data_IF_478246905576
#
_entry.id   IF_478246905576
#
_cell.length_a   1.000
_cell.length_b   1.000
_cell.length_c   1.000
_cell.angle_alpha   90.00
_cell.angle_beta   90.00
_cell.angle_gamma   90.00
#
_symmetry.space_group_name_H-M   'P 1'
#
loop_
_entity.id
_entity.type
_entity.pdbx_description
1 polymer ?
#
# COMPACT_ATOMS: atom_id res chain seq x y z
N UNK A 1 -24.02 -43.50 -7.78
CA UNK A 1 -23.04 -42.41 -8.07
C UNK A 1 -22.99 -40.88 -8.44
N UNK A 2 -24.25 -40.10 -8.83
CA UNK A 2 -24.48 -39.09 -8.57
C UNK A 2 -24.21 -38.46 -7.16
N UNK A 3 -24.90 -38.81 -6.00
CA UNK A 3 -24.86 -38.34 -4.52
C UNK A 3 -22.92 -38.53 -4.62
N UNK A 4 -22.18 -39.05 -5.02
CA UNK A 4 -20.59 -39.14 -4.65
C UNK A 4 -19.92 -37.67 -5.84
N UNK A 5 -20.69 -37.48 -6.80
CA UNK A 5 -20.12 -36.19 -7.77
C UNK A 5 -20.75 -35.04 -6.73
N UNK A 6 -21.93 -34.93 -6.56
CA UNK A 6 -22.61 -34.29 -5.60
C UNK A 6 -21.87 -33.24 -4.44
N UNK A 7 -21.31 -34.57 -3.67
CA UNK A 7 -20.77 -33.88 -2.37
C UNK A 7 -19.09 -33.96 -2.53
N UNK A 8 -18.32 -34.18 -3.58
CA UNK A 8 -17.29 -33.93 -4.43
C UNK A 8 -17.27 -32.43 -4.73
N UNK A 9 -18.36 -31.89 -5.16
CA UNK A 9 -18.44 -30.26 -6.12
C UNK A 9 -18.68 -29.99 -4.97
N UNK A 10 -19.84 -30.10 -3.87
CA UNK A 10 -19.39 -28.97 -2.77
C UNK A 10 -18.35 -29.51 -1.83
N UNK A 11 -17.61 -30.21 -1.57
CA UNK A 11 -16.44 -29.96 -0.77
C UNK A 11 -15.39 -29.55 -1.95
N UNK A 12 -15.09 -29.24 -3.01
CA UNK A 12 -14.07 -28.83 -4.01
C UNK A 12 -14.70 -27.44 -3.83
N UNK A 13 -15.89 -26.66 -3.88
CA UNK A 13 -15.96 -25.26 -3.54
C UNK A 13 -16.04 -24.85 -2.48
N UNK A 14 -16.10 -25.62 -1.82
CA UNK A 14 -15.40 -24.74 -0.10
C UNK A 14 -14.39 -24.65 0.01
N UNK A 15 -13.84 -25.74 -0.57
CA UNK A 15 -12.30 -25.33 -0.49
C UNK A 15 -11.66 -24.16 -1.31
N UNK A 16 -12.30 -23.76 -2.32
CA UNK A 16 -11.89 -23.05 -3.38
C UNK A 16 -12.53 -21.30 -2.87
N UNK A 17 -13.13 -21.42 -1.46
CA UNK A 17 -14.23 -20.26 -1.10
C UNK A 17 -12.86 -19.82 -0.15
N UNK A 18 -12.19 -21.33 0.96
CA UNK A 18 -11.42 -20.11 1.96
C UNK A 18 -10.42 -19.53 1.17
N UNK A 19 -9.54 -20.03 0.58
CA UNK A 19 -8.51 -19.51 -0.28
C UNK A 19 -8.99 -17.17 -1.14
N UNK A 20 -10.15 -17.07 -0.60
CA UNK A 20 -10.63 -16.16 -1.49
C UNK A 20 -11.15 -14.94 -0.61
N UNK A 21 -10.66 -15.08 1.18
CA UNK A 21 -10.81 -14.08 2.23
C UNK A 21 -10.09 -13.08 2.81
N UNK A 22 -8.94 -13.67 1.57
CA UNK A 22 -7.70 -12.34 2.05
C UNK A 22 -7.65 -11.15 1.04
N UNK A 23 -8.73 -10.61 0.68
CA UNK A 23 -8.47 -9.64 -0.86
C UNK A 23 -9.16 -8.74 -0.24
N UNK A 24 -9.66 -8.43 1.25
CA UNK A 24 -10.28 -6.93 1.77
C UNK A 24 -8.91 -6.41 2.10
N UNK A 25 -8.56 -5.51 0.94
CA UNK A 25 -7.66 -4.43 1.10
C UNK A 25 -8.38 -3.09 1.62
N UNK A 26 -8.86 -3.15 3.16
CA UNK A 26 -9.80 -1.63 3.51
C UNK A 26 -8.06 -0.73 4.27
N UNK A 27 -6.74 -1.11 3.78
CA UNK A 27 -5.61 -0.28 4.11
C UNK A 27 -5.28 0.34 2.53
N UNK A 28 -5.06 1.56 3.10
CA UNK A 28 -4.55 2.53 1.90
C UNK A 28 -3.61 3.05 2.46
N UNK A 29 -2.62 2.62 0.96
CA UNK A 29 -1.05 3.54 1.28
C UNK A 29 -1.15 4.98 0.67
N UNK A 30 -0.59 5.52 1.73
CA UNK A 30 -0.67 6.91 1.27
C UNK A 30 1.02 7.57 1.51
N UNK A 31 1.01 8.81 0.98
CA UNK A 31 2.69 9.13 0.87
C UNK A 31 2.22 11.07 1.35
N UNK A 32 3.07 10.80 2.24
CA UNK A 32 2.28 12.92 2.82
C UNK A 32 4.00 13.74 3.09
N UNK A 33 4.10 14.89 2.04
CA UNK A 33 5.44 15.55 2.38
C UNK A 33 4.94 16.28 3.41
N UNK A 34 6.03 16.55 3.99
CA UNK A 34 6.39 17.40 5.15
C UNK A 34 5.92 19.25 4.78
N UNK A 35 6.25 19.50 3.58
CA UNK A 35 5.77 20.77 3.11
C UNK A 35 5.04 20.80 1.69
N UNK A 36 3.92 21.45 1.45
CA UNK A 36 3.82 21.52 -0.33
C UNK A 36 4.33 22.59 -0.80
N UNK A 37 4.73 23.81 0.04
CA UNK A 37 5.46 25.34 -0.75
C UNK A 37 6.97 25.05 -0.29
N UNK A 38 7.79 25.60 -1.07
CA UNK A 38 9.33 25.96 -0.64
C UNK A 38 9.99 27.00 -1.49
N UNK A 39 10.75 27.79 -0.72
CA UNK A 39 10.98 28.71 -1.31
C UNK A 39 12.58 29.06 -0.74
N UNK A 40 13.85 28.94 -2.21
CA UNK A 40 15.31 28.96 -2.45
C UNK A 40 15.56 28.10 -3.33
N UNK A 41 16.85 27.74 -3.23
CA UNK A 41 17.70 27.52 -4.19
C UNK A 41 18.22 25.69 -3.17
N UNK A 42 17.46 25.26 -1.93
CA UNK A 42 18.77 24.51 -1.26
C UNK A 42 17.84 23.80 -0.37
N UNK A 43 16.63 23.66 -0.88
CA UNK A 43 15.33 23.54 0.56
C UNK A 43 15.43 21.39 0.04
N UNK A 44 15.02 21.32 1.30
CA UNK A 44 14.94 19.38 1.76
C UNK A 44 13.44 19.61 2.00
N UNK A 45 12.79 17.79 1.66
CA UNK A 45 11.18 18.32 2.07
C UNK A 45 11.43 16.70 2.16
N UNK A 46 10.73 15.97 3.64
CA UNK A 46 10.89 14.48 3.66
C UNK A 46 8.99 13.97 3.44
N UNK A 47 9.03 12.75 3.50
CA UNK A 47 7.76 12.10 2.87
C UNK A 47 7.76 10.96 4.23
N UNK A 48 6.56 11.23 4.58
CA UNK A 48 5.84 10.36 5.09
C UNK A 48 5.26 9.42 4.42
N UNK A 49 5.62 7.71 4.72
CA UNK A 49 4.64 6.94 3.72
C UNK A 49 4.08 5.60 4.42
N UNK A 50 3.01 5.09 4.70
CA UNK A 50 2.44 4.11 5.42
C UNK A 50 1.19 3.88 4.62
N UNK A 51 0.76 2.83 5.48
CA UNK A 51 -0.37 1.50 5.12
C UNK A 51 -1.49 2.28 6.14
N UNK A 52 -2.43 2.89 6.11
CA UNK A 52 -3.69 3.16 7.30
C UNK A 52 -4.95 3.09 6.78
N UNK A 53 -5.99 3.49 7.75
CA UNK A 53 -7.92 2.96 7.24
C UNK A 53 -7.95 4.38 7.02
N UNK A 54 -7.49 5.65 7.63
CA UNK A 54 -7.63 6.88 7.46
C UNK A 54 -6.32 7.47 6.66
N UNK A 55 -6.90 8.21 5.84
CA UNK A 55 -5.73 9.35 4.98
C UNK A 55 -5.23 10.00 5.46
N UNK A 56 -3.00 10.12 5.84
CA UNK A 56 -2.76 11.17 6.23
C UNK A 56 -2.55 10.98 7.98
N UNK A 57 -2.90 10.39 8.49
CA UNK A 57 -2.64 9.37 10.13
C UNK A 57 -2.13 7.72 10.19
N UNK A 58 -1.29 7.72 10.90
CA UNK A 58 -0.31 6.42 10.94
C UNK A 58 -1.25 5.27 11.93
N UNK A 59 -1.75 5.09 11.35
CA UNK A 59 -3.23 3.75 12.34
C UNK A 59 -2.50 2.35 12.62
N UNK A 60 -1.78 2.01 11.44
CA UNK A 60 -1.71 0.43 11.57
C UNK A 60 0.10 0.48 10.82
N UNK A 61 0.49 0.63 9.97
CA UNK A 61 2.17 -0.41 9.89
C UNK A 61 2.87 1.19 8.96
N UNK A 62 3.82 1.23 9.17
CA UNK A 62 4.92 2.33 8.73
C UNK A 62 5.15 0.99 7.06
N UNK A 63 5.06 2.24 5.68
CA UNK A 63 6.10 1.49 4.68
C UNK A 63 7.06 1.71 4.96
N UNK A 64 7.51 0.06 4.41
CA UNK A 64 9.26 -0.65 4.43
C UNK A 64 9.48 -0.05 3.47
N UNK A 65 10.70 0.37 3.53
CA UNK A 65 11.95 0.98 2.73
C UNK A 65 11.53 -0.09 1.05
N UNK A 66 12.13 -0.92 1.46
CA UNK A 66 12.07 -2.34 0.26
C UNK A 66 10.84 -2.16 -0.53
N UNK A 67 9.56 -1.97 0.10
CA UNK A 67 8.67 -1.74 -0.79
C UNK A 67 8.45 -0.13 -0.98
N UNK A 68 9.03 0.48 -1.13
CA UNK A 68 8.53 2.24 -1.20
C UNK A 68 9.84 2.19 -1.93
N UNK A 69 9.55 2.30 -3.39
CA UNK A 69 10.04 2.95 -4.74
C UNK A 69 10.41 4.86 -4.46
N UNK A 70 11.37 4.94 -3.65
CA UNK A 70 10.53 7.01 -3.90
C UNK A 70 11.91 7.07 -4.88
N UNK A 71 11.80 8.10 -5.84
CA UNK A 71 13.25 8.81 -6.43
C UNK A 71 13.56 9.78 -5.64
N UNK A 72 14.82 9.50 -4.73
CA UNK A 72 15.04 10.72 -4.35
C UNK A 72 15.81 11.88 -5.11
N UNK A 73 14.81 12.57 -5.73
CA UNK A 73 14.92 13.52 -6.08
C UNK A 73 15.95 14.65 -5.47
N UNK A 74 17.40 14.69 -6.01
CA UNK A 74 18.27 15.77 -6.28
C UNK A 74 17.12 16.77 -7.52
N UNK A 75 17.10 17.46 -6.57
CA UNK A 75 16.50 18.69 -7.38
C UNK A 75 17.91 19.38 -7.48
N UNK A 76 18.21 19.49 -8.45
CA UNK A 76 19.90 20.45 -9.30
C UNK A 76 19.74 21.77 -8.26
N UNK A 77 20.54 22.40 -7.44
CA UNK A 77 20.84 23.40 -7.96
C UNK A 77 21.07 24.53 -8.89
N UNK A 78 19.83 25.06 -9.55
CA UNK A 78 19.95 25.62 -11.08
C UNK A 78 21.58 26.05 -10.96
N UNK A 79 22.08 25.65 -12.05
CA UNK A 79 23.28 26.03 -12.57
C UNK A 79 22.47 27.87 -13.28
N UNK A 80 22.80 28.55 -12.94
CA UNK A 80 22.84 29.75 -13.53
C UNK A 80 21.63 30.15 -14.44
#
# INVERSE_FOLDING_TARGET
>A
MKNKLIKTLVAASLTVGLFQASLAHAHRVWVKPSTTVVSGDSEWVTFDAAAANIIFFADHFPLGLDNFKGVLGIFPSKVT
#
